data_IF_036634030732
#
_entry.id   IF_036634030732
#
_cell.length_a   1.000
_cell.length_b   1.000
_cell.length_c   1.000
_cell.angle_alpha   90.00
_cell.angle_beta   90.00
_cell.angle_gamma   90.00
#
_symmetry.space_group_name_H-M   'P 1'
#
loop_
_entity.id
_entity.type
_entity.pdbx_description
1 polymer ?
#
# COMPACT_ATOMS: atom_id res chain seq x y z
N UNK A 1 -9.04 62.65 -12.31
CA UNK A 1 -10.15 62.37 -11.07
C UNK A 1 -11.32 61.65 -12.21
N UNK A 2 -11.96 62.68 -13.16
CA UNK A 2 -13.04 61.92 -13.82
C UNK A 2 -12.85 60.90 -15.36
N UNK A 3 -11.85 61.02 -16.17
CA UNK A 3 -11.52 59.88 -16.84
C UNK A 3 -10.98 58.27 -16.35
N UNK A 4 -10.67 58.57 -15.09
CA UNK A 4 -9.62 57.67 -14.07
C UNK A 4 -11.44 57.07 -13.23
N UNK A 5 -12.14 57.58 -13.73
CA UNK A 5 -13.37 57.12 -12.41
C UNK A 5 -14.64 56.27 -13.44
N UNK A 6 -14.54 56.80 -14.49
CA UNK A 6 -15.65 56.38 -15.79
C UNK A 6 -14.37 54.91 -15.86
N UNK A 7 -13.21 54.84 -16.67
CA UNK A 7 -12.78 53.48 -16.92
C UNK A 7 -12.46 52.35 -16.16
N UNK A 8 -12.36 52.93 -14.74
CA UNK A 8 -12.20 52.11 -13.29
C UNK A 8 -14.00 51.08 -13.80
N UNK A 9 -15.02 52.04 -13.70
CA UNK A 9 -16.31 51.62 -13.75
C UNK A 9 -16.74 50.60 -14.83
N UNK A 10 -16.23 50.61 -16.08
CA UNK A 10 -16.10 49.67 -17.43
C UNK A 10 -15.36 48.90 -17.40
N UNK A 11 -14.37 48.96 -16.34
CA UNK A 11 -13.35 47.89 -16.04
C UNK A 11 -13.93 46.79 -14.97
N UNK A 12 -14.61 47.31 -14.41
CA UNK A 12 -15.27 46.45 -13.43
C UNK A 12 -16.17 45.65 -14.29
N UNK A 13 -17.76 46.62 -14.85
CA UNK A 13 -18.46 45.62 -15.83
C UNK A 13 -17.40 44.73 -16.81
N UNK A 14 -16.69 44.62 -17.36
CA UNK A 14 -15.44 44.14 -18.47
C UNK A 14 -14.93 42.76 -17.47
N UNK A 15 -15.16 42.23 -16.13
CA UNK A 15 -14.15 42.29 -15.40
C UNK A 15 -15.37 40.77 -14.36
N UNK A 16 -16.58 41.47 -14.48
CA UNK A 16 -18.06 40.77 -14.36
C UNK A 16 -18.51 39.65 -15.26
N UNK A 17 -18.09 40.35 -16.69
CA UNK A 17 -18.56 39.24 -17.72
C UNK A 17 -17.89 38.44 -18.33
N UNK A 18 -16.55 38.11 -17.36
CA UNK A 18 -16.09 37.36 -17.99
C UNK A 18 -15.97 35.73 -17.17
N UNK A 19 -16.12 34.71 -17.96
CA UNK A 19 -16.40 33.24 -18.42
C UNK A 19 -14.85 32.29 -18.03
N UNK A 20 -14.44 32.75 -19.06
CA UNK A 20 -13.49 31.79 -19.30
C UNK A 20 -11.59 32.58 -19.07
N UNK A 21 -10.47 32.65 -18.21
CA UNK A 21 -9.32 33.46 -18.25
C UNK A 21 -8.19 32.73 -19.76
N UNK A 22 -8.57 34.04 -20.19
CA UNK A 22 -7.55 33.90 -21.84
C UNK A 22 -6.20 34.78 -21.46
N UNK A 23 -5.62 34.80 -22.39
CA UNK A 23 -4.22 35.61 -22.42
C UNK A 23 -4.37 37.29 -22.72
N UNK A 24 -5.34 37.45 -23.74
CA UNK A 24 -5.87 38.85 -24.01
C UNK A 24 -6.24 39.20 -22.83
N UNK A 25 -7.41 38.80 -21.81
CA UNK A 25 -7.99 39.62 -20.63
C UNK A 25 -6.98 40.06 -19.99
N UNK A 26 -5.44 39.17 -19.96
CA UNK A 26 -4.78 39.69 -18.93
C UNK A 26 -4.08 40.48 -19.68
N UNK A 27 -3.94 40.82 -21.07
CA UNK A 27 -2.94 41.74 -21.69
C UNK A 27 -4.34 43.48 -21.43
N UNK A 28 -5.35 42.92 -21.58
CA UNK A 28 -6.30 44.27 -21.02
C UNK A 28 -6.30 45.13 -19.42
N UNK A 29 -5.84 43.52 -18.22
CA UNK A 29 -5.29 43.87 -17.36
C UNK A 29 -4.47 44.61 -16.67
N UNK A 30 -3.48 44.01 -17.65
CA UNK A 30 -1.96 45.06 -17.77
C UNK A 30 -2.27 46.22 -17.85
N UNK A 31 -2.71 46.22 -18.86
CA UNK A 31 -3.10 47.91 -19.99
C UNK A 31 -3.74 48.89 -18.93
N UNK A 32 -4.81 48.50 -18.41
CA UNK A 32 -5.68 48.81 -17.10
C UNK A 32 -4.55 49.58 -15.72
N UNK A 33 -3.78 49.11 -15.18
CA UNK A 33 -2.31 48.84 -14.42
C UNK A 33 -1.59 49.75 -14.98
N UNK A 34 -1.47 50.08 -16.12
CA UNK A 34 -0.31 50.72 -16.68
C UNK A 34 -0.97 52.37 -16.73
N UNK A 35 -2.44 52.61 -17.14
CA UNK A 35 -3.28 53.55 -17.25
C UNK A 35 -3.71 53.98 -16.75
N UNK A 36 -3.85 53.31 -15.04
CA UNK A 36 -4.28 53.60 -13.88
C UNK A 36 -2.96 54.39 -13.14
N UNK A 37 -1.69 53.97 -13.23
CA UNK A 37 0.00 54.50 -13.31
C UNK A 37 0.09 55.59 -13.74
N UNK A 38 -0.33 55.85 -15.23
CA UNK A 38 0.32 57.38 -16.24
C UNK A 38 -1.29 57.92 -15.37
N UNK A 39 -2.13 57.89 -15.33
CA UNK A 39 -3.33 58.78 -14.85
C UNK A 39 -3.22 59.36 -13.33
N UNK A 40 -2.66 58.48 -12.45
CA UNK A 40 -2.24 59.21 -11.06
C UNK A 40 -1.01 59.98 -11.51
N UNK A 41 0.25 59.45 -12.23
CA UNK A 41 1.28 60.03 -12.02
C UNK A 41 0.80 61.92 -12.66
N UNK A 42 0.21 61.79 -13.52
CA UNK A 42 -0.77 63.15 -14.71
C UNK A 42 -1.24 64.04 -13.48
N UNK A 43 -2.07 63.57 -12.40
CA UNK A 43 -2.90 64.16 -11.45
C UNK A 43 -1.87 64.25 -10.39
N UNK A 44 -0.84 64.01 -9.93
CA UNK A 44 0.29 64.32 -8.89
C UNK A 44 1.20 65.36 -9.86
N UNK A 45 1.58 65.39 -10.75
CA UNK A 45 2.15 66.73 -11.65
C UNK A 45 1.94 67.65 -11.78
N UNK A 46 -0.05 67.44 -12.22
CA UNK A 46 -0.56 68.87 -11.93
C UNK A 46 -0.89 69.35 -10.97
N UNK A 47 -0.53 68.72 -9.29
CA UNK A 47 -1.03 69.36 -8.46
C UNK A 47 -0.12 69.61 -7.53
N UNK A 48 1.37 69.73 -7.92
CA UNK A 48 2.21 70.08 -7.38
C UNK A 48 2.41 71.55 -6.93
N UNK A 49 1.53 72.21 -7.29
CA UNK A 49 1.46 73.71 -6.52
C UNK A 49 0.46 74.36 -5.70
N UNK A 50 -0.87 73.17 -5.48
CA UNK A 50 -1.39 72.87 -4.86
C UNK A 50 -0.88 72.79 -3.02
N UNK A 51 -2.37 73.72 -2.83
CA UNK A 51 -1.94 73.86 -1.19
C UNK A 51 -2.12 72.35 -0.11
N UNK A 52 -2.72 71.44 -0.97
CA UNK A 52 -3.05 70.34 -0.34
C UNK A 52 -1.99 69.19 -0.94
N UNK A 53 -1.00 69.86 -1.53
CA UNK A 53 -0.14 68.52 -2.37
C UNK A 53 -1.00 67.78 -3.38
N UNK A 54 -2.33 67.68 -3.70
CA UNK A 54 -2.90 67.05 -4.44
C UNK A 54 -3.61 65.64 -4.16
N UNK A 55 -3.55 65.89 -2.59
CA UNK A 55 -3.72 64.80 -1.46
C UNK A 55 -5.52 64.45 -1.91
N UNK A 56 -6.50 65.75 -2.22
CA UNK A 56 -7.66 65.41 -2.38
C UNK A 56 -7.93 64.77 -3.74
N UNK A 57 -7.49 65.03 -4.96
CA UNK A 57 -7.48 64.50 -6.35
C UNK A 57 -7.08 62.65 -6.06
N UNK A 58 -6.28 62.51 -5.54
CA UNK A 58 -5.61 61.32 -5.41
C UNK A 58 -6.60 60.35 -4.40
N UNK A 59 -7.81 61.05 -3.52
CA UNK A 59 -8.52 60.74 -3.01
C UNK A 59 -9.99 60.41 -3.42
N UNK A 60 -9.90 60.96 -4.65
CA UNK A 60 -11.15 60.81 -5.91
C UNK A 60 -10.59 59.96 -6.78
N UNK A 61 -9.33 59.12 -6.97
CA UNK A 61 -9.11 57.67 -7.69
C UNK A 61 -8.56 56.67 -7.01
N UNK A 62 -9.49 56.02 -6.44
CA UNK A 62 -9.62 54.86 -5.47
C UNK A 62 -8.92 53.52 -6.84
N UNK A 63 -7.97 52.81 -6.20
CA UNK A 63 -7.26 51.90 -6.98
C UNK A 63 -8.08 50.96 -7.92
N UNK A 64 -7.86 50.56 -9.49
CA UNK A 64 -8.74 49.28 -10.14
C UNK A 64 -8.17 48.05 -9.64
N UNK A 65 -7.38 48.23 -8.17
CA UNK A 65 -7.02 46.74 -8.08
C UNK A 65 -6.64 45.19 -9.63
N UNK A 66 -6.29 45.69 -9.96
CA UNK A 66 -6.15 44.99 -11.74
C UNK A 66 -5.48 43.87 -11.08
N UNK A 67 -3.90 43.71 -10.10
CA UNK A 67 -3.68 42.69 -9.98
C UNK A 67 -4.56 42.23 -9.18
N UNK A 68 -4.94 42.34 -7.74
CA UNK A 68 -6.13 41.21 -7.44
C UNK A 68 -7.03 41.07 -8.12
N UNK A 69 -7.97 41.45 -8.70
CA UNK A 69 -8.12 40.77 -10.44
C UNK A 69 -7.75 39.86 -10.90
N UNK A 70 -6.55 40.02 -11.72
CA UNK A 70 -5.72 38.80 -12.37
C UNK A 70 -5.84 38.11 -10.96
N UNK A 71 -5.10 37.92 -9.65
CA UNK A 71 -5.22 36.50 -9.14
C UNK A 71 -6.03 36.32 -8.73
N UNK A 72 -7.75 36.66 -8.79
CA UNK A 72 -9.19 35.94 -8.24
C UNK A 72 -8.88 34.85 -9.64
N UNK A 73 -9.08 35.38 -10.78
CA UNK A 73 -8.90 34.83 -12.35
C UNK A 73 -8.15 33.98 -12.61
N UNK A 74 -7.05 33.95 -11.83
CA UNK A 74 -6.14 32.92 -12.16
C UNK A 74 -6.28 31.52 -11.04
N UNK A 75 -6.81 32.14 -9.58
CA UNK A 75 -7.95 31.41 -9.49
C UNK A 75 -8.57 30.43 -9.97
N UNK A 76 -9.74 30.92 -9.71
CA UNK A 76 -10.87 30.32 -10.57
C UNK A 76 -10.52 29.75 -12.16
N UNK A 77 -9.62 29.67 -12.52
CA UNK A 77 -8.94 29.59 -13.35
C UNK A 77 -7.97 27.79 -13.20
N UNK A 78 -7.28 27.94 -12.54
CA UNK A 78 -6.66 27.03 -11.49
C UNK A 78 -7.74 25.81 -11.03
N UNK A 79 -8.82 26.28 -10.23
CA UNK A 79 -10.10 25.55 -10.12
C UNK A 79 -10.30 24.85 -11.21
N UNK A 80 -10.84 25.53 -12.37
CA UNK A 80 -11.52 25.03 -13.15
C UNK A 80 -10.77 23.84 -13.69
N UNK A 81 -8.90 24.50 -13.99
CA UNK A 81 -8.42 23.13 -14.76
C UNK A 81 -8.26 21.81 -13.51
N UNK A 82 -8.52 21.98 -12.20
CA UNK A 82 -8.28 21.04 -11.03
C UNK A 82 -9.50 20.16 -10.88
N UNK A 83 -10.70 21.05 -11.55
CA UNK A 83 -11.67 20.29 -11.37
C UNK A 83 -11.90 19.27 -13.10
N UNK A 84 -11.58 19.23 -13.95
CA UNK A 84 -11.25 18.92 -15.34
C UNK A 84 -10.14 17.62 -14.87
N UNK A 85 -9.20 17.83 -14.35
CA UNK A 85 -7.74 16.91 -14.09
C UNK A 85 -8.60 15.68 -13.08
N UNK A 86 -9.46 15.87 -12.34
CA UNK A 86 -10.14 15.07 -11.08
C UNK A 86 -10.95 13.95 -12.18
N UNK A 87 -11.85 14.78 -12.65
CA UNK A 87 -12.58 13.97 -13.76
C UNK A 87 -12.33 12.42 -15.00
N UNK A 88 -11.21 13.52 -15.26
CA UNK A 88 -10.05 13.04 -16.07
C UNK A 88 -9.70 11.53 -15.50
N UNK A 89 -8.54 11.53 -14.46
CA UNK A 89 -8.26 10.85 -13.25
C UNK A 89 -9.27 9.63 -13.11
N UNK A 90 -10.97 9.98 -12.79
CA UNK A 90 -11.79 9.01 -12.18
C UNK A 90 -12.35 8.71 -13.40
N UNK A 91 -12.33 8.83 -15.12
CA UNK A 91 -12.62 8.35 -15.98
C UNK A 91 -12.03 6.99 -16.25
N UNK A 92 -10.56 7.95 -16.46
CA UNK A 92 -9.00 6.59 -16.58
C UNK A 92 -9.48 5.57 -15.32
N UNK A 93 -9.31 6.06 -14.81
CA UNK A 93 -9.74 4.79 -13.30
C UNK A 93 -10.63 3.93 -13.20
N UNK A 94 -11.44 4.17 -14.26
CA UNK A 94 -12.67 3.38 -14.50
C UNK A 94 -12.53 2.62 -15.86
N UNK A 95 -12.19 2.74 -16.72
CA UNK A 95 -11.30 1.93 -18.36
C UNK A 95 -10.51 1.27 -17.59
N UNK A 96 -9.59 1.39 -16.76
CA UNK A 96 -8.36 1.00 -16.00
C UNK A 96 -8.72 -0.35 -15.92
N UNK A 97 -7.98 -1.69 -17.01
CA UNK A 97 -7.92 -3.03 -16.57
C UNK A 97 -6.90 -3.99 -15.96
N UNK A 98 -6.05 -2.63 -15.85
CA UNK A 98 -4.37 -3.17 -15.51
C UNK A 98 -3.70 -4.47 -16.45
N UNK A 99 -3.62 -4.25 -17.48
CA UNK A 99 -3.15 -5.49 -18.13
C UNK A 99 -1.45 -5.00 -18.10
N UNK A 100 -0.91 -5.91 -17.61
CA UNK A 100 0.57 -6.12 -17.69
C UNK A 100 1.62 -6.23 -18.94
N UNK A 101 0.73 -6.26 -19.66
CA UNK A 101 1.47 -6.36 -21.61
C UNK A 101 0.88 -4.57 -21.94
N UNK A 102 0.62 -4.36 -21.64
CA UNK A 102 0.39 -2.56 -22.06
C UNK A 102 1.65 -2.17 -22.58
N UNK A 103 2.67 -1.87 -21.68
CA UNK A 103 3.76 -1.64 -21.85
C UNK A 103 5.14 -2.41 -21.82
N UNK A 104 6.16 -2.33 -22.12
CA UNK A 104 7.07 -2.96 -21.75
C UNK A 104 8.02 -3.08 -20.29
N UNK A 105 7.73 -1.74 -19.55
CA UNK A 105 7.63 -1.69 -18.29
C UNK A 105 6.33 -2.11 -17.23
N UNK A 106 5.44 -2.64 -18.12
CA UNK A 106 4.27 -3.17 -17.00
C UNK A 106 3.59 -2.31 -16.51
N UNK A 107 3.30 -1.35 -16.52
CA UNK A 107 2.77 -0.26 -15.74
C UNK A 107 1.20 0.02 -16.21
N UNK A 108 0.28 0.52 -16.06
CA UNK A 108 -0.94 0.82 -16.49
C UNK A 108 -1.07 2.32 -17.25
N UNK A 109 -0.88 2.05 -18.63
CA UNK A 109 -1.57 3.40 -19.52
C UNK A 109 -2.29 4.96 -18.95
N UNK A 110 -3.02 4.53 -18.14
CA UNK A 110 -3.68 5.71 -17.50
C UNK A 110 -2.83 6.83 -16.38
N UNK A 111 -1.74 5.66 -16.00
CA UNK A 111 -0.37 6.43 -15.37
C UNK A 111 0.15 8.09 -15.92
N UNK A 112 0.83 7.11 -17.62
CA UNK A 112 1.07 8.15 -18.52
C UNK A 112 -0.05 9.22 -18.47
N UNK A 113 -1.08 9.05 -19.32
CA UNK A 113 -1.94 10.15 -19.56
C UNK A 113 -2.65 10.66 -18.57
N UNK A 114 -2.29 10.47 -17.27
CA UNK A 114 -2.97 11.53 -15.96
C UNK A 114 -1.50 12.34 -15.78
N UNK A 115 -0.16 12.21 -16.27
CA UNK A 115 0.81 12.95 -15.70
C UNK A 115 1.27 13.40 -16.77
N UNK A 116 0.52 13.16 -18.20
CA UNK A 116 1.08 14.22 -19.22
C UNK A 116 -0.14 15.13 -19.26
N UNK A 117 -1.58 14.72 -18.74
CA UNK A 117 -2.41 16.40 -18.46
C UNK A 117 -1.60 17.04 -17.34
N UNK A 118 -1.19 16.65 -16.08
CA UNK A 118 -0.42 17.60 -15.06
C UNK A 118 0.57 18.09 -15.80
N UNK A 119 1.71 17.51 -16.57
CA UNK A 119 2.31 18.63 -17.05
C UNK A 119 2.25 19.79 -17.65
N UNK A 120 0.48 19.31 -18.76
CA UNK A 120 -0.11 20.07 -19.57
C UNK A 120 -0.57 21.35 -18.59
N UNK A 121 -1.02 21.27 -17.87
CA UNK A 121 -1.56 22.24 -16.59
C UNK A 121 -0.12 22.96 -16.30
N UNK A 122 0.40 22.40 -15.72
CA UNK A 122 1.40 23.15 -15.14
C UNK A 122 2.32 24.34 -16.28
N UNK A 123 2.69 23.52 -17.69
CA UNK A 123 3.16 24.65 -18.62
C UNK A 123 2.13 25.68 -19.24
N UNK A 124 0.79 25.11 -19.05
CA UNK A 124 0.10 26.20 -19.01
C UNK A 124 -0.20 27.09 -18.29
N UNK A 125 -0.07 26.53 -16.91
CA UNK A 125 0.21 27.75 -15.40
C UNK A 125 1.63 28.70 -16.01
N UNK A 126 2.37 27.80 -16.57
CA UNK A 126 4.26 29.09 -16.79
C UNK A 126 3.92 30.02 -17.95
N UNK A 127 2.78 29.59 -18.85
CA UNK A 127 2.64 30.12 -20.17
C UNK A 127 1.88 31.81 -20.05
N UNK A 128 1.25 31.33 -18.63
CA UNK A 128 0.02 32.88 -18.35
C UNK A 128 1.35 34.16 -18.22
N UNK A 129 0.88 35.17 -18.79
CA UNK A 129 1.70 36.41 -18.95
C UNK A 129 1.08 36.76 -17.54
N UNK A 130 1.38 36.63 -16.15
CA UNK A 130 1.21 36.96 -14.95
C UNK A 130 3.02 37.33 -14.48
N UNK A 131 2.69 37.82 -12.93
CA UNK A 131 4.14 38.52 -12.29
C UNK A 131 3.90 37.54 -10.83
N UNK A 132 3.25 37.15 -10.74
CA UNK A 132 2.78 36.48 -9.74
C UNK A 132 2.74 34.78 -9.48
N UNK A 133 3.64 34.35 -10.31
CA UNK A 133 3.49 32.80 -10.24
C UNK A 133 3.90 31.87 -9.36
N UNK A 134 4.76 32.50 -8.35
CA UNK A 134 5.51 32.16 -7.04
C UNK A 134 4.11 32.06 -5.78
N UNK A 135 3.29 32.75 -6.10
CA UNK A 135 2.09 33.16 -5.17
C UNK A 135 0.92 32.28 -5.47
N UNK A 136 0.90 32.22 -6.57
CA UNK A 136 -0.43 30.91 -7.44
C UNK A 136 0.12 29.67 -7.18
N UNK A 137 1.74 29.22 -7.79
CA UNK A 137 1.87 27.91 -7.52
C UNK A 137 1.28 26.95 -6.28
N UNK A 138 1.34 27.66 -5.39
CA UNK A 138 1.22 26.38 -4.26
C UNK A 138 -0.41 25.81 -4.43
N UNK A 139 -1.23 26.80 -4.81
CA UNK A 139 -2.75 25.98 -5.29
C UNK A 139 -2.87 25.25 -6.33
N UNK A 140 -2.00 25.72 -7.11
CA UNK A 140 -1.78 24.71 -8.64
C UNK A 140 -1.54 22.98 -8.03
N UNK A 141 -0.25 23.32 -7.41
CA UNK A 141 0.77 21.97 -7.14
C UNK A 141 -0.20 21.35 -5.84
N UNK A 142 -0.80 22.14 -5.28
CA UNK A 142 -1.41 21.35 -3.79
C UNK A 142 -2.78 20.40 -4.58
N UNK A 143 -3.42 21.11 -5.35
CA UNK A 143 -4.59 20.39 -5.91
C UNK A 143 -4.30 19.72 -6.72
N UNK A 144 -3.14 19.39 -7.93
CA UNK A 144 -2.70 18.56 -8.65
C UNK A 144 -2.23 17.26 -7.44
N UNK A 145 -1.72 17.54 -6.30
CA UNK A 145 -1.22 16.52 -5.52
C UNK A 145 -2.36 15.82 -4.65
N UNK A 146 -3.18 16.54 -4.82
CA UNK A 146 -4.85 15.66 -4.47
C UNK A 146 -5.60 14.90 -5.23
N UNK A 147 -5.17 15.02 -7.24
CA UNK A 147 -6.20 14.58 -7.16
C UNK A 147 -4.83 13.24 -8.00
N UNK A 148 -3.51 13.30 -7.47
CA UNK A 148 -2.74 11.91 -8.01
C UNK A 148 -2.72 11.18 -6.84
N UNK A 149 -2.63 11.78 -5.37
CA UNK A 149 -3.05 11.05 -4.25
C UNK A 149 -4.50 10.46 -4.86
N UNK A 150 -5.60 11.27 -5.17
CA UNK A 150 -6.49 10.34 -5.04
C UNK A 150 -6.73 8.98 -6.17
N UNK A 151 -5.40 9.19 -7.12
CA UNK A 151 -5.22 8.57 -8.13
C UNK A 151 -4.58 6.84 -7.78
N UNK A 152 -3.83 7.15 -6.52
CA UNK A 152 -3.03 6.25 -5.90
C UNK A 152 -3.69 6.14 -5.15
N UNK A 153 -4.53 6.52 -4.33
CA UNK A 153 -5.80 5.68 -3.31
C UNK A 153 -6.38 4.55 -4.52
N UNK A 154 -6.61 5.13 -5.84
CA UNK A 154 -7.67 3.68 -6.15
C UNK A 154 -7.42 2.87 -6.63
N UNK A 155 -5.80 3.26 -7.39
CA UNK A 155 -5.08 2.22 -7.89
C UNK A 155 -4.95 0.60 -6.82
N UNK A 156 -5.10 1.08 -5.29
CA UNK A 156 -5.15 -0.04 -4.25
C UNK A 156 -6.26 -0.46 -4.15
N UNK A 157 -7.25 0.15 -4.43
CA UNK A 157 -9.02 -0.55 -4.11
C UNK A 157 -9.07 -1.43 -4.66
N UNK A 158 -9.48 -2.26 -3.62
CA UNK A 158 -9.58 -3.87 -4.02
C UNK A 158 -8.73 -4.80 -4.35
N UNK A 159 -7.60 -4.66 -4.04
CA UNK A 159 -6.14 -5.20 -3.73
C UNK A 159 -6.33 -6.28 -2.50
N UNK A 160 -6.73 -6.09 -1.78
CA UNK A 160 -7.30 -6.90 -0.46
C UNK A 160 -5.96 -6.19 0.42
N UNK A 161 -6.24 -6.63 1.49
CA UNK A 161 -4.83 -6.77 2.91
C UNK A 161 -4.50 -7.89 2.91
N UNK A 162 -3.49 -7.91 4.51
CA UNK A 162 -2.79 -9.48 4.69
C UNK A 162 -4.11 -10.45 5.17
N UNK A 163 -5.12 -9.78 5.98
CA UNK A 163 -6.08 -10.21 6.86
C UNK A 163 -7.44 -10.45 5.66
N UNK A 164 -7.23 -10.35 4.31
CA UNK A 164 -7.86 -11.03 3.64
C UNK A 164 -7.56 -11.94 2.55
N UNK A 165 -6.24 -12.63 2.56
CA UNK A 165 -5.95 -14.08 1.99
C UNK A 165 -5.77 -14.85 3.47
N UNK A 166 -4.99 -14.75 4.56
CA UNK A 166 -5.04 -15.54 5.53
C UNK A 166 -6.11 -16.26 5.97
N UNK A 167 -5.91 -17.74 6.32
CA UNK A 167 -7.23 -18.54 6.40
C UNK A 167 -7.73 -18.48 7.85
N UNK A 168 -8.92 -18.80 8.23
CA UNK A 168 -9.46 -18.44 9.45
C UNK A 168 -8.89 -19.52 10.48
N UNK A 169 -8.17 -19.68 11.59
CA UNK A 169 -7.78 -20.10 12.52
C UNK A 169 -8.83 -21.53 12.75
N UNK A 170 -8.36 -22.71 12.65
CA UNK A 170 -9.52 -23.97 13.10
C UNK A 170 -9.40 -23.86 14.71
N UNK A 171 -10.73 -25.00 14.43
CA UNK A 171 -10.87 -24.79 16.16
C UNK A 171 -10.17 -26.09 16.71
N UNK A 172 -9.51 -26.01 17.77
CA UNK A 172 -8.63 -26.74 18.64
C UNK A 172 -8.95 -28.13 18.94
N UNK A 173 -8.02 -29.11 18.46
CA UNK A 173 -8.47 -30.29 18.33
C UNK A 173 -7.41 -30.83 18.94
N UNK A 174 -7.54 -32.11 19.99
CA UNK A 174 -6.39 -33.26 20.33
C UNK A 174 -5.77 -34.35 19.38
N UNK A 175 -4.75 -34.71 18.95
CA UNK A 175 -4.65 -35.63 18.56
C UNK A 175 -5.13 -36.96 18.82
N UNK A 176 -5.46 -37.64 18.13
CA UNK A 176 -5.64 -39.46 17.94
C UNK A 176 -4.57 -40.07 18.23
N UNK A 177 -4.19 -40.63 19.48
CA UNK A 177 -3.57 -41.99 19.43
C UNK A 177 -3.40 -42.67 19.01
N UNK A 178 -2.80 -43.02 17.81
CA UNK A 178 -2.82 -44.12 17.04
C UNK A 178 -1.67 -45.06 17.49
N UNK A 179 -2.44 -45.99 17.71
CA UNK A 179 -0.90 -46.97 18.62
C UNK A 179 -0.71 -47.24 16.83
N UNK A 180 0.87 -47.00 16.67
CA UNK A 180 1.85 -48.17 15.43
C UNK A 180 1.78 -49.67 15.46
N UNK A 181 0.70 -50.01 15.52
CA UNK A 181 0.41 -51.22 15.14
C UNK A 181 0.22 -51.62 13.71
N UNK A 182 1.20 -51.56 12.84
CA UNK A 182 0.91 -52.32 11.62
C UNK A 182 0.22 -53.56 11.77
N UNK A 183 -1.17 -53.42 11.49
CA UNK A 183 -2.04 -54.70 11.44
C UNK A 183 -2.81 -54.43 10.30
N UNK A 184 -2.59 -54.88 9.21
CA UNK A 184 -3.80 -55.29 8.52
C UNK A 184 -5.10 -54.83 8.38
N UNK A 185 -5.31 -53.46 8.40
CA UNK A 185 -6.83 -52.99 8.41
C UNK A 185 -6.06 -51.47 7.17
N UNK A 186 -5.88 -51.79 5.80
CA UNK A 186 -6.03 -50.72 4.76
C UNK A 186 -7.75 -50.61 5.00
N UNK A 187 -8.47 -49.55 6.14
CA UNK A 187 -9.58 -49.24 5.92
C UNK A 187 -9.60 -47.92 5.06
N UNK A 188 -9.93 -47.80 3.93
CA UNK A 188 -9.81 -46.78 2.94
C UNK A 188 -10.75 -45.98 3.76
N UNK A 189 -10.76 -45.43 4.63
CA UNK A 189 -11.45 -44.07 5.51
C UNK A 189 -11.35 -43.38 4.23
N UNK A 190 -12.38 -43.40 3.19
CA UNK A 190 -12.91 -42.67 2.83
C UNK A 190 -12.79 -40.89 3.43
N UNK A 191 -11.80 -39.74 3.12
CA UNK A 191 -12.17 -38.64 3.56
C UNK A 191 -13.21 -38.83 2.35
N UNK A 192 -14.28 -38.15 3.27
CA UNK A 192 -15.28 -37.24 2.67
C UNK A 192 -14.28 -36.43 1.71
N UNK A 193 -14.27 -36.65 0.79
CA UNK A 193 -14.09 -34.56 -0.09
C UNK A 193 -14.46 -34.08 0.45
N UNK A 194 -13.86 -33.37 1.71
CA UNK A 194 -14.32 -31.37 2.23
C UNK A 194 -14.35 -31.24 0.34
N UNK A 195 -15.81 -31.10 0.04
CA UNK A 195 -16.47 -30.71 -1.27
C UNK A 195 -15.18 -29.45 -1.74
N UNK A 196 -14.64 -30.38 -2.78
CA UNK A 196 -14.23 -29.51 -3.73
C UNK A 196 -15.45 -28.57 -3.87
N UNK A 197 -15.78 -27.37 -3.79
CA UNK A 197 -16.33 -26.42 -4.15
C UNK A 197 -15.97 -26.23 -5.48
N UNK A 198 -15.91 -27.18 -6.55
CA UNK A 198 -16.24 -27.41 -7.77
C UNK A 198 -16.34 -26.22 -7.96
N UNK A 199 -15.43 -25.35 -8.54
CA UNK A 199 -14.97 -24.02 -9.58
C UNK A 199 -16.86 -24.32 -10.82
N UNK A 200 -17.57 -24.12 -10.42
CA UNK A 200 -18.71 -23.76 -11.08
C UNK A 200 -18.50 -22.72 -11.67
N UNK A 201 -18.41 -22.39 -13.29
CA UNK A 201 -18.50 -21.73 -13.79
C UNK A 201 -19.84 -21.60 -14.29
N UNK A 202 -20.23 -20.34 -13.64
CA UNK A 202 -21.66 -19.65 -13.47
C UNK A 202 -21.53 -17.97 -13.41
N UNK A 203 -21.51 -18.12 -14.27
CA UNK A 203 -21.59 -16.30 -14.32
C UNK A 203 -22.74 -15.74 -13.63
N UNK A 204 -22.81 -15.12 -12.11
CA UNK A 204 -23.00 -13.53 -12.58
C UNK A 204 -22.74 -12.90 -10.93
N UNK A 205 -22.15 -11.77 -10.95
CA UNK A 205 -21.95 -11.01 -9.70
C UNK A 205 -21.27 -11.40 -8.75
N UNK A 206 -19.90 -11.04 -8.51
CA UNK A 206 -19.14 -10.51 -7.88
C UNK A 206 -18.13 -10.67 -6.69
N UNK A 207 -16.96 -11.02 -7.21
CA UNK A 207 -15.89 -11.47 -6.24
C UNK A 207 -14.77 -10.76 -6.75
N UNK A 208 -14.25 -9.79 -6.61
CA UNK A 208 -13.41 -8.55 -7.42
C UNK A 208 -12.54 -8.87 -6.72
N UNK A 209 -11.63 -9.66 -6.64
CA UNK A 209 -10.05 -9.67 -6.43
C UNK A 209 -8.97 -9.85 -7.80
N UNK A 210 -8.02 -8.85 -7.52
CA UNK A 210 -7.23 -8.61 -9.19
C UNK A 210 -6.34 -9.99 -9.59
N UNK A 211 -6.19 -10.47 -9.82
CA UNK A 211 -4.89 -11.56 -10.81
C UNK A 211 -3.51 -10.98 -10.16
N UNK A 212 -2.58 -12.05 -10.09
CA UNK A 212 -1.40 -11.61 -9.00
C UNK A 212 -0.34 -10.57 -10.42
N UNK A 213 -1.00 -10.91 -11.63
CA UNK A 213 0.02 -9.80 -12.59
C UNK A 213 -0.74 -8.62 -12.78
N UNK A 214 -1.98 -8.44 -12.50
CA UNK A 214 -2.80 -7.23 -11.98
C UNK A 214 -2.35 -6.39 -10.84
N UNK A 215 -1.82 -7.10 -10.24
CA UNK A 215 -1.06 -6.52 -8.89
C UNK A 215 0.24 -5.71 -9.20
N UNK A 216 1.30 -6.59 -9.79
CA UNK A 216 2.28 -5.96 -10.33
C UNK A 216 2.29 -5.11 -11.31
N UNK A 217 1.42 -5.27 -12.22
CA UNK A 217 1.24 -4.09 -12.79
C UNK A 217 0.70 -2.29 -12.08
N UNK A 218 0.14 -2.77 -11.21
CA UNK A 218 -0.46 -1.50 -10.07
C UNK A 218 0.77 -1.08 -9.32
N UNK A 219 1.70 -1.92 -8.77
CA UNK A 219 3.09 -2.00 -8.20
C UNK A 219 3.95 -1.11 -9.21
N UNK A 220 4.04 -1.17 -10.44
CA UNK A 220 4.73 -0.80 -11.03
C UNK A 220 3.79 0.50 -11.54
N UNK A 221 3.20 0.75 -11.61
CA UNK A 221 2.10 2.03 -11.78
C UNK A 221 2.78 2.62 -10.53
N UNK A 222 2.61 2.54 -9.34
CA UNK A 222 2.57 3.46 -8.57
C UNK A 222 3.96 4.09 -8.43
N UNK A 223 5.21 2.77 -8.69
CA UNK A 223 7.00 2.96 -9.07
C UNK A 223 6.89 3.96 -9.86
N UNK A 224 6.36 4.07 -11.38
CA UNK A 224 6.32 5.10 -12.03
C UNK A 224 6.26 6.10 -12.26
N UNK A 225 4.82 6.24 -11.39
CA UNK A 225 4.38 7.54 -10.88
C UNK A 225 5.26 8.31 -10.24
N UNK A 226 5.92 7.44 -9.08
CA UNK A 226 6.86 8.01 -8.24
C UNK A 226 7.97 8.80 -8.45
N UNK A 227 8.60 8.34 -9.80
CA UNK A 227 9.86 8.35 -10.64
C UNK A 227 9.68 9.47 -11.43
N UNK A 228 8.69 9.53 -11.85
CA UNK A 228 7.92 10.86 -12.58
C UNK A 228 7.34 12.12 -11.57
N UNK A 229 7.01 12.15 -10.45
CA UNK A 229 6.84 12.77 -9.46
C UNK A 229 7.99 13.89 -8.77
N UNK A 230 8.87 13.17 -8.78
CA UNK A 230 10.41 13.74 -8.99
C UNK A 230 10.91 14.62 -10.09
N UNK A 231 10.71 14.04 -11.41
CA UNK A 231 11.25 14.66 -12.42
C UNK A 231 10.28 15.75 -12.54
N UNK A 232 8.97 16.08 -12.52
CA UNK A 232 7.63 16.86 -12.25
C UNK A 232 8.08 18.65 -11.09
N UNK A 233 8.40 17.69 -10.11
CA UNK A 233 9.25 18.99 -9.40
C UNK A 233 10.18 19.68 -9.19
N UNK A 234 11.04 18.89 -9.71
CA UNK A 234 12.33 19.63 -11.03
C UNK A 234 12.31 20.67 -11.72
N UNK A 235 11.12 19.91 -12.66
CA UNK A 235 11.11 20.96 -13.75
C UNK A 235 9.93 22.15 -13.27
N UNK A 236 9.05 22.01 -12.45
CA UNK A 236 8.34 22.74 -11.79
C UNK A 236 9.21 23.97 -10.55
N UNK A 237 10.33 23.71 -10.22
CA UNK A 237 11.86 24.86 -9.63
C UNK A 237 11.83 25.12 -10.88
N UNK A 238 12.94 24.44 -12.10
CA UNK A 238 13.14 25.29 -13.06
C UNK A 238 12.25 26.29 -13.99
N UNK A 239 10.89 25.82 -14.07
CA UNK A 239 10.34 26.80 -14.08
C UNK A 239 10.05 28.05 -13.61
N UNK A 240 9.82 27.95 -12.38
CA UNK A 240 9.76 29.17 -11.26
C UNK A 240 10.85 30.07 -11.38
N UNK A 241 12.08 29.27 -11.23
CA UNK A 241 12.94 30.80 -11.35
C UNK A 241 13.31 30.93 -12.80
N UNK A 242 12.93 30.45 -14.01
CA UNK A 242 13.15 31.53 -15.23
C UNK A 242 11.92 32.49 -15.52
N UNK A 243 11.22 32.02 -14.27
CA UNK A 243 10.00 33.57 -14.51
C UNK A 243 9.94 34.01 -13.47
N UNK A 244 10.72 33.94 -12.40
CA UNK A 244 11.04 35.24 -11.54
C UNK A 244 12.68 35.50 -11.68
N UNK A 245 13.13 36.70 -12.35
CA UNK A 245 14.38 36.86 -12.45
C UNK A 245 14.88 37.69 -11.92
N UNK A 246 14.53 37.73 -10.49
CA UNK A 246 15.17 38.61 -9.31
C UNK A 246 14.15 38.73 -7.87
N UNK A 247 13.88 37.21 -7.47
CA UNK A 247 13.45 36.93 -5.84
C UNK A 247 13.98 35.34 -5.17
N UNK A 248 15.13 35.49 -4.93
CA UNK A 248 16.46 34.58 -4.42
C UNK A 248 15.74 34.50 -3.17
N UNK A 249 14.45 34.41 -2.33
CA UNK A 249 13.60 33.80 -0.89
C UNK A 249 12.67 32.64 -1.05
N UNK A 250 12.30 32.38 -2.38
CA UNK A 250 11.04 32.03 -2.43
C UNK A 250 11.57 30.23 -2.58
N UNK A 251 12.50 29.86 -2.78
CA UNK A 251 12.73 28.54 -3.25
C UNK A 251 12.76 27.44 -1.86
N UNK A 252 12.27 27.89 -0.74
CA UNK A 252 12.30 27.24 0.36
C UNK A 252 10.80 26.28 0.52
N UNK A 253 9.29 27.27 -0.06
CA UNK A 253 8.27 26.45 -0.25
C UNK A 253 8.35 25.73 -1.22
N UNK A 254 8.90 25.60 -2.48
CA UNK A 254 8.47 24.67 -3.69
C UNK A 254 9.48 23.48 -3.07
N UNK A 255 10.29 23.57 -2.76
CA UNK A 255 10.89 22.18 -2.38
C UNK A 255 10.05 20.98 -1.75
N UNK A 256 8.90 21.02 -1.67
CA UNK A 256 7.91 20.36 -1.68
C UNK A 256 6.50 19.86 -2.14
N UNK A 257 6.91 19.97 -3.74
CA UNK A 257 5.74 19.59 -4.21
C UNK A 257 5.56 18.43 -4.78
N UNK A 258 4.53 17.70 -4.49
CA UNK A 258 4.25 16.43 -4.31
C UNK A 258 4.34 15.45 -3.63
N UNK A 259 4.68 15.76 -2.32
CA UNK A 259 4.74 15.55 -0.75
C UNK A 259 3.55 14.21 -0.53
N UNK A 260 2.64 14.91 -1.14
CA UNK A 260 1.46 13.76 -0.23
C UNK A 260 1.14 12.60 -1.41
N UNK A 261 1.47 12.34 -2.82
CA UNK A 261 1.77 11.12 -3.66
C UNK A 261 2.83 10.43 -3.33
N UNK A 262 3.84 11.12 -3.30
CA UNK A 262 5.10 10.34 -3.00
C UNK A 262 4.75 9.70 -2.03
N UNK A 263 4.45 10.40 -0.81
CA UNK A 263 4.39 9.19 0.40
C UNK A 263 3.05 8.45 0.49
N UNK A 264 1.66 8.70 -0.73
CA UNK A 264 0.88 7.34 -0.88
C UNK A 264 1.14 6.67 -1.87
N UNK A 265 2.50 6.88 -2.66
CA UNK A 265 3.21 5.89 -3.66
C UNK A 265 3.92 4.80 -2.81
N UNK A 266 4.70 5.69 -1.77
CA UNK A 266 5.39 4.62 -0.92
C UNK A 266 5.10 3.44 0.06
N UNK A 267 3.80 4.21 0.72
CA UNK A 267 2.80 3.72 1.44
C UNK A 267 1.84 2.49 0.44
N UNK A 268 1.68 2.92 -0.69
CA UNK A 268 0.57 1.83 -1.39
C UNK A 268 1.43 0.81 -2.22
N UNK A 269 2.87 1.38 -2.19
CA UNK A 269 3.88 -0.19 -2.65
C UNK A 269 4.01 -0.75 -1.70
N UNK A 270 4.11 -0.20 -0.23
CA UNK A 270 4.64 -1.72 0.62
C UNK A 270 2.68 -2.28 0.60
N UNK A 271 2.00 -1.46 0.72
CA UNK A 271 0.64 -3.05 1.04
C UNK A 271 0.24 -3.56 0.08
N UNK A 272 0.72 -2.97 -1.25
CA UNK A 272 0.11 -3.87 -2.68
C UNK A 272 1.14 -5.14 -2.22
N UNK A 273 2.30 -4.93 -2.00
CA UNK A 273 3.93 -5.98 -1.54
C UNK A 273 3.14 -7.03 -0.94
N UNK A 274 2.56 -6.49 0.37
CA UNK A 274 2.02 -7.35 1.46
C UNK A 274 0.91 -8.15 0.72
N UNK A 275 0.15 -7.27 0.44
CA UNK A 275 -1.52 -8.37 -0.36
C UNK A 275 -0.62 -9.18 -1.34
N UNK A 276 -0.32 -9.03 -2.35
CA UNK A 276 0.20 -9.50 -3.15
C UNK A 276 1.34 -10.92 -2.59
N UNK A 277 1.65 -10.40 -2.10
CA UNK A 277 2.63 -11.79 -1.30
C UNK A 277 1.49 -12.57 -0.41
N UNK A 278 0.76 -12.34 0.35
CA UNK A 278 -0.11 -13.06 1.22
C UNK A 278 -1.25 -14.00 0.41
N UNK A 279 -1.31 -13.15 -0.79
CA UNK A 279 -2.54 -13.25 -1.66
C UNK A 279 -1.61 -15.17 -2.45
N UNK A 280 -0.92 -14.97 -2.97
CA UNK A 280 -0.03 -15.63 -3.96
C UNK A 280 -0.01 -17.46 -2.35
N UNK A 281 0.81 -16.51 -1.77
CA UNK A 281 1.04 -17.50 -0.44
C UNK A 281 -0.26 -18.63 -0.34
N UNK A 282 -1.43 -17.50 0.54
CA UNK A 282 -2.93 -18.51 0.87
C UNK A 282 -3.78 -19.11 0.01
N UNK A 283 -3.55 -17.90 -1.10
CA UNK A 283 -5.09 -17.94 -2.09
C UNK A 283 -4.29 -19.20 -3.33
N UNK A 284 -2.84 -18.70 -4.27
CA UNK A 284 -2.77 -19.42 -5.16
C UNK A 284 -2.01 -20.75 -4.49
N UNK A 285 -1.10 -20.37 -3.94
CA UNK A 285 -0.08 -21.63 -3.13
C UNK A 285 -1.21 -22.76 -2.23
N UNK A 286 -2.16 -22.60 -1.97
CA UNK A 286 -2.94 -23.01 -0.85
C UNK A 286 -2.89 -24.47 -1.13
N UNK A 287 -3.30 -25.15 -2.14
CA UNK A 287 -3.03 -26.73 -2.47
C UNK A 287 -1.69 -27.06 -1.75
N UNK A 288 -0.88 -26.66 -1.83
CA UNK A 288 0.51 -27.26 -1.80
C UNK A 288 1.32 -26.92 0.14
N UNK A 289 0.67 -25.74 -0.12
CA UNK A 289 0.86 -25.39 1.45
C UNK A 289 -0.22 -25.95 2.71
N UNK A 290 -1.28 -25.27 2.13
CA UNK A 290 -2.45 -25.69 3.24
C UNK A 290 -2.84 -26.84 3.25
N UNK A 291 -3.13 -27.14 2.11
CA UNK A 291 -3.71 -28.59 1.75
C UNK A 291 -3.16 -29.75 1.57
N UNK A 292 -1.43 -29.39 1.88
CA UNK A 292 -0.60 -30.68 1.61
C UNK A 292 0.32 -30.48 2.11
N UNK A 293 0.99 -29.43 2.95
CA UNK A 293 2.01 -29.63 3.91
C UNK A 293 2.17 -30.49 5.26
N UNK A 294 2.79 -31.28 5.47
CA UNK A 294 2.77 -32.51 6.24
C UNK A 294 0.98 -33.01 6.49
N UNK A 295 -0.14 -33.30 6.12
CA UNK A 295 -1.06 -33.76 6.17
C UNK A 295 -0.46 -34.80 5.93
N UNK A 296 -1.43 -35.85 7.05
CA UNK A 296 -1.22 -36.82 7.00
C UNK A 296 0.27 -37.48 7.57
N UNK A 297 1.11 -37.71 7.38
CA UNK A 297 2.63 -37.42 7.77
C UNK A 297 3.81 -37.12 7.24
N UNK A 298 4.57 -36.50 8.18
CA UNK A 298 5.83 -35.68 7.72
C UNK A 298 6.39 -35.86 6.48
N UNK A 299 6.78 -37.60 7.13
CA UNK A 299 7.86 -37.86 5.58
C UNK A 299 7.32 -38.28 4.41
N UNK A 300 5.79 -38.38 3.92
CA UNK A 300 5.01 -38.21 3.04
C UNK A 300 4.92 -37.07 2.30
N UNK A 301 4.81 -35.92 2.89
CA UNK A 301 3.86 -34.63 2.33
C UNK A 301 5.01 -33.49 3.26
N UNK A 302 6.17 -33.48 2.26
CA UNK A 302 7.02 -32.50 2.77
C UNK A 302 6.39 -30.63 2.00
N UNK A 303 7.86 -30.46 2.25
CA UNK A 303 7.71 -28.76 1.83
C UNK A 303 8.26 -29.27 -0.26
N UNK A 304 8.83 -29.90 -0.38
CA UNK A 304 9.64 -29.60 -1.83
C UNK A 304 8.19 -29.24 -2.86
N UNK A 305 6.87 -30.03 -2.78
CA UNK A 305 6.06 -29.32 -3.75
C UNK A 305 5.93 -27.73 -3.69
N UNK A 306 5.79 -27.25 -2.49
CA UNK A 306 5.66 -26.02 -1.91
C UNK A 306 6.50 -24.97 -2.42
N UNK A 307 8.09 -26.06 -2.21
CA UNK A 307 9.06 -24.68 -2.75
C UNK A 307 9.23 -24.98 -4.30
N UNK A 308 9.01 -26.11 -5.31
CA UNK A 308 9.12 -25.74 -6.61
C UNK A 308 7.94 -24.69 -7.54
N UNK A 309 6.56 -24.77 -6.77
CA UNK A 309 5.51 -23.84 -7.18
C UNK A 309 6.38 -22.20 -7.06
N UNK A 310 6.78 -22.15 -5.24
CA UNK A 310 7.37 -20.71 -5.10
C UNK A 310 8.09 -20.01 -6.02
N UNK A 311 8.64 -21.11 -6.30
CA UNK A 311 10.13 -20.49 -7.01
C UNK A 311 10.17 -20.42 -8.44
N UNK A 312 8.82 -20.98 -9.19
CA UNK A 312 8.18 -20.63 -9.87
C UNK A 312 7.57 -19.05 -10.32
N UNK A 313 6.70 -19.10 -8.99
CA UNK A 313 6.42 -17.32 -9.01
C UNK A 313 7.52 -15.89 -8.11
N UNK A 314 8.52 -16.48 -8.02
CA UNK A 314 9.70 -16.02 -8.27
C UNK A 314 10.53 -15.62 -9.09
N UNK A 315 9.99 -16.17 -9.95
CA UNK A 315 10.93 -16.12 -11.79
C UNK A 315 9.92 -15.32 -12.18
N UNK A 316 8.83 -15.40 -12.17
CA UNK A 316 7.50 -14.57 -12.99
C UNK A 316 7.73 -13.24 -12.33
N UNK A 317 7.71 -13.18 -11.03
CA UNK A 317 8.33 -12.12 -10.33
C UNK A 317 9.56 -11.18 -10.53
N UNK A 318 10.67 -11.91 -10.53
CA UNK A 318 11.57 -11.25 -11.47
C UNK A 318 11.85 -10.59 -12.79
N UNK A 319 11.11 -10.75 -13.02
CA UNK A 319 10.68 -10.62 -14.76
C UNK A 319 9.63 -9.56 -14.63
N UNK A 320 8.51 -10.18 -14.21
CA UNK A 320 7.79 -9.14 -14.46
C UNK A 320 7.65 -7.54 -13.53
N UNK A 321 8.09 -7.51 -12.30
CA UNK A 321 7.78 -6.39 -11.17
C UNK A 321 9.47 -5.55 -11.67
N UNK A 322 9.34 -4.15 -11.42
CA UNK A 322 10.08 -3.53 -11.39
C UNK A 322 11.24 -3.55 -10.83
N UNK A 323 12.48 -3.11 -10.85
CA UNK A 323 13.86 -3.73 -10.31
C UNK A 323 14.30 -3.29 -9.48
N UNK A 324 13.50 -1.52 -8.86
CA UNK A 324 13.12 -0.90 -7.87
C UNK A 324 12.77 -1.46 -6.61
N UNK A 325 11.78 -2.31 -6.92
CA UNK A 325 10.62 -2.61 -6.12
C UNK A 325 10.72 -4.57 -5.68
N UNK A 326 11.31 -4.77 -7.02
CA UNK A 326 11.60 -6.24 -6.76
C UNK A 326 11.83 -7.16 -5.36
N UNK A 327 13.01 -6.73 -4.89
CA UNK A 327 13.47 -7.01 -3.49
C UNK A 327 12.46 -6.70 -2.60
N UNK A 328 11.77 -5.83 -2.49
CA UNK A 328 10.84 -5.68 -1.60
C UNK A 328 9.79 -6.79 -1.64
N UNK A 329 8.69 -6.64 -2.63
CA UNK A 329 7.96 -7.68 -3.09
C UNK A 329 8.56 -9.49 -2.29
N UNK A 330 9.79 -9.70 -2.69
CA UNK A 330 10.55 -11.30 -2.63
C UNK A 330 10.19 -10.78 -1.22
N UNK A 331 10.96 -9.98 -0.51
CA UNK A 331 10.69 -9.84 1.08
C UNK A 331 9.15 -10.09 1.33
N UNK A 332 8.40 -9.46 1.32
CA UNK A 332 7.03 -9.80 1.56
C UNK A 332 6.62 -11.33 1.05
N UNK A 333 6.93 -11.85 0.16
CA UNK A 333 7.17 -12.91 -0.06
C UNK A 333 7.61 -14.29 0.58
N UNK A 334 8.90 -13.71 0.88
CA UNK A 334 9.35 -14.73 2.20
C UNK A 334 8.99 -14.49 3.62
N UNK A 335 8.32 -13.63 4.06
CA UNK A 335 7.41 -13.10 5.21
C UNK A 335 6.10 -13.97 5.35
N UNK A 336 5.85 -13.63 4.26
CA UNK A 336 4.15 -14.49 4.35
C UNK A 336 4.52 -16.70 4.09
N UNK A 337 5.34 -16.74 3.54
CA UNK A 337 6.36 -18.00 3.28
C UNK A 337 6.24 -18.46 4.54
N UNK A 338 6.72 -17.65 5.80
CA UNK A 338 6.93 -17.99 6.72
C UNK A 338 6.63 -17.98 7.73
N UNK A 339 5.24 -17.33 7.69
CA UNK A 339 4.09 -17.10 9.06
C UNK A 339 2.96 -18.26 8.04
N UNK A 340 3.04 -18.39 6.94
CA UNK A 340 2.77 -19.99 6.18
C UNK A 340 3.11 -21.24 7.15
N UNK A 341 4.13 -21.11 6.59
CA UNK A 341 4.99 -22.48 7.58
C UNK A 341 4.49 -22.75 8.94
N UNK A 342 4.41 -21.30 9.36
CA UNK A 342 4.13 -21.56 10.92
C UNK A 342 2.38 -21.57 10.93
N UNK A 343 2.00 -21.78 10.49
CA UNK A 343 0.43 -21.50 10.50
C UNK A 343 0.15 -23.10 10.32
N UNK A 344 0.54 -23.29 8.95
CA UNK A 344 1.23 -24.94 9.03
C UNK A 344 1.22 -25.90 10.42
N UNK A 345 1.83 -25.42 11.12
CA UNK A 345 2.43 -26.10 12.08
C UNK A 345 1.46 -25.73 13.01
N UNK A 346 1.11 -24.50 13.49
CA UNK A 346 0.19 -24.28 14.60
C UNK A 346 -1.22 -24.37 14.73
N UNK A 347 -1.61 -23.97 13.37
CA UNK A 347 -2.72 -24.00 13.50
C UNK A 347 -3.37 -25.02 11.45
N UNK A 348 -2.63 -25.68 11.47
CA UNK A 348 -3.05 -26.24 10.09
C UNK A 348 -4.30 -27.34 10.34
N UNK A 349 -4.58 -27.72 11.60
CA UNK A 349 -5.95 -28.70 11.57
C UNK A 349 -6.05 -29.72 11.68
N UNK A 350 -7.06 -30.83 12.10
CA UNK A 350 -6.29 -31.95 12.80
C UNK A 350 -6.12 -33.39 12.05
N UNK A 351 -5.44 -32.70 10.46
CA UNK A 351 -5.10 -33.63 9.52
C UNK A 351 -3.47 -33.84 9.88
N UNK A 352 -3.33 -33.25 10.66
CA UNK A 352 -1.90 -33.01 10.87
C UNK A 352 -1.12 -33.59 12.77
N UNK A 353 -0.35 -34.48 12.54
CA UNK A 353 0.65 -34.60 13.88
C UNK A 353 1.88 -34.66 13.95
N UNK A 354 2.37 -34.19 14.68
CA UNK A 354 3.74 -34.29 15.06
C UNK A 354 4.41 -34.99 16.07
N UNK A 355 5.24 -36.18 16.51
CA UNK A 355 5.90 -36.63 16.89
C UNK A 355 7.38 -35.93 16.91
N UNK A 356 8.20 -36.43 18.43
CA UNK A 356 9.71 -35.39 18.26
C UNK A 356 10.41 -36.16 17.65
N UNK A 357 10.09 -36.98 16.43
CA UNK A 357 11.04 -37.66 15.77
C UNK A 357 11.05 -36.74 14.31
N UNK A 358 9.98 -36.35 14.17
CA UNK A 358 9.89 -35.45 12.67
C UNK A 358 10.28 -33.64 13.17
N UNK A 359 10.80 -33.48 14.15
CA UNK A 359 11.70 -32.12 14.39
C UNK A 359 12.78 -32.10 13.41
N UNK A 360 13.60 -33.15 13.14
CA UNK A 360 14.79 -32.79 11.86
C UNK A 360 13.94 -32.77 10.66
N UNK A 361 13.38 -33.14 9.98
CA UNK A 361 12.73 -33.07 8.87
C UNK A 361 12.00 -31.36 8.72
N UNK A 362 11.35 -31.03 10.00
CA UNK A 362 10.53 -30.18 10.06
C UNK A 362 11.74 -29.14 9.84
N UNK A 363 12.97 -28.97 10.37
CA UNK A 363 13.88 -28.08 10.61
C UNK A 363 14.74 -27.91 9.26
N UNK A 364 14.85 -29.34 8.48
CA UNK A 364 15.46 -29.19 6.94
C UNK A 364 14.47 -28.47 6.41
N UNK A 365 12.58 -28.85 6.20
CA UNK A 365 11.96 -28.11 5.51
C UNK A 365 12.39 -26.84 4.79
N UNK A 366 12.61 -26.07 6.97
CA UNK A 366 12.42 -24.51 6.96
C UNK A 366 14.20 -24.11 6.57
N UNK A 367 15.01 -25.15 6.39
CA UNK A 367 15.97 -24.48 5.82
C UNK A 367 16.37 -24.56 4.34
N UNK A 368 15.72 -25.43 3.64
CA UNK A 368 15.24 -25.40 2.20
C UNK A 368 14.21 -24.24 1.95
N UNK A 369 13.41 -23.77 2.98
CA UNK A 369 12.52 -22.56 2.69
C UNK A 369 13.16 -21.39 2.69
N UNK A 370 14.28 -21.58 3.68
CA UNK A 370 15.57 -20.13 3.50
C UNK A 370 15.73 -19.96 2.74
N UNK A 371 16.74 -21.68 2.38
CA UNK A 371 17.84 -21.52 0.95
C UNK A 371 17.59 -21.03 -0.13
N UNK A 372 16.02 -21.41 -0.47
CA UNK A 372 15.06 -20.82 -1.48
C UNK A 372 15.95 -19.28 -1.92
N UNK A 373 15.05 -18.26 -0.79
CA UNK A 373 15.04 -17.08 -0.88
C UNK A 373 16.50 -16.31 -0.78
N UNK A 374 17.75 -17.32 -0.27
CA UNK A 374 18.89 -16.77 -0.27
C UNK A 374 19.76 -16.96 -2.02
N UNK A 375 18.81 -18.66 -2.68
CA UNK A 375 19.50 -18.87 -3.61
C UNK A 375 21.02 -18.49 -3.94
N UNK A 376 21.97 -18.99 -3.23
CA UNK A 376 23.56 -19.07 -3.80
C UNK A 376 23.84 -18.10 -3.36
N UNK A 377 23.18 -16.87 -2.82
CA UNK A 377 23.84 -15.26 -2.73
C UNK A 377 22.97 -14.68 -3.79
N UNK A 378 22.86 -15.08 -4.92
CA UNK A 378 22.11 -14.10 -5.99
C UNK A 378 20.44 -13.71 -5.76
N UNK A 379 19.75 -14.25 -4.09
CA UNK A 379 18.59 -13.67 -3.89
C UNK A 379 18.87 -13.05 -3.14
N UNK A 380 17.97 -12.76 -1.68
CA UNK A 380 18.12 -11.78 -0.64
C UNK A 380 19.24 -11.93 0.40
N UNK A 381 19.41 -10.88 1.18
CA UNK A 381 20.91 -11.18 2.44
C UNK A 381 20.51 -11.76 3.04
N UNK A 382 21.45 -12.50 3.39
CA UNK A 382 21.69 -13.40 4.80
C UNK A 382 21.08 -12.83 6.13
N UNK A 383 21.37 -11.93 6.51
CA UNK A 383 21.12 -10.85 7.54
C UNK A 383 19.61 -10.60 7.58
N UNK A 384 18.77 -10.24 6.52
CA UNK A 384 17.59 -9.69 6.28
C UNK A 384 17.07 -11.22 6.75
N UNK A 385 17.17 -12.37 5.95
CA UNK A 385 16.48 -13.82 6.18
C UNK A 385 16.49 -14.10 7.45
N UNK A 386 17.75 -13.78 8.46
CA UNK A 386 18.16 -14.19 9.46
C UNK A 386 16.96 -13.96 10.26
N UNK A 387 17.04 -12.33 10.44
CA UNK A 387 16.03 -11.00 10.79
C UNK A 387 14.61 -11.30 10.94
N UNK A 388 14.30 -12.11 9.67
CA UNK A 388 12.82 -12.40 9.80
C UNK A 388 12.77 -13.84 10.19
N UNK A 389 13.44 -14.92 10.18
CA UNK A 389 12.92 -16.21 10.07
C UNK A 389 13.36 -16.62 11.89
N UNK A 390 13.86 -15.53 12.52
CA UNK A 390 13.64 -15.17 14.05
C UNK A 390 12.73 -16.11 14.91
N UNK A 391 11.37 -15.83 14.82
CA UNK A 391 10.20 -16.19 15.38
C UNK A 391 10.18 -17.62 14.81
N UNK A 392 10.26 -18.27 13.53
CA UNK A 392 10.21 -19.30 13.33
C UNK A 392 11.57 -20.12 14.10
N UNK A 393 12.09 -20.26 13.99
CA UNK A 393 13.57 -20.81 14.81
C UNK A 393 13.58 -20.70 16.38
N UNK A 394 13.04 -19.55 16.52
CA UNK A 394 12.43 -19.64 18.32
C UNK A 394 11.73 -20.81 18.27
N UNK A 395 10.42 -21.10 17.68
CA UNK A 395 9.58 -22.13 17.69
C UNK A 395 9.73 -23.44 17.38
N UNK A 396 10.20 -23.61 16.56
CA UNK A 396 11.03 -25.06 15.87
C UNK A 396 11.39 -25.67 17.04
N UNK A 397 12.23 -25.37 18.03
CA UNK A 397 12.66 -26.74 19.56
C UNK A 397 11.84 -27.12 20.04
N UNK A 398 10.37 -26.72 20.01
CA UNK A 398 9.55 -26.68 21.15
C UNK A 398 8.44 -28.28 20.42
N UNK A 399 9.01 -27.76 19.18
CA UNK A 399 8.35 -29.64 18.41
C UNK A 399 9.73 -30.65 19.07
N UNK A 400 10.58 -30.48 19.49
CA UNK A 400 11.46 -31.70 19.78
C UNK A 400 11.67 -31.42 21.18
N UNK A 401 11.03 -30.88 21.93
CA UNK A 401 11.01 -30.50 23.28
C UNK A 401 9.82 -31.33 23.88
N UNK A 402 10.37 -32.66 24.69
CA UNK A 402 9.66 -33.32 25.55
C UNK A 402 8.30 -33.53 26.30
N UNK A 403 7.20 -33.86 25.98
CA UNK A 403 5.95 -33.60 26.27
C UNK A 403 5.75 -33.34 27.49
N UNK A 404 6.10 -33.77 28.70
CA UNK A 404 6.05 -33.64 29.87
C UNK A 404 6.51 -31.80 30.45
N UNK A 405 8.25 -32.09 30.26
CA UNK A 405 8.52 -30.12 30.16
C UNK A 405 7.30 -29.26 29.57
N UNK A 406 7.19 -29.81 28.29
CA UNK A 406 6.25 -28.70 27.02
C UNK A 406 4.90 -28.46 27.99
N UNK A 407 4.37 -29.43 28.76
CA UNK A 407 3.37 -29.30 29.63
C UNK A 407 3.53 -28.00 30.63
N UNK A 408 4.97 -28.88 31.68
CA UNK A 408 5.17 -27.81 32.40
C UNK A 408 5.60 -25.85 32.02
N UNK A 409 6.39 -25.84 30.96
CA UNK A 409 6.65 -24.52 30.43
C UNK A 409 4.84 -24.33 30.37
N UNK A 410 4.34 -24.61 29.72
CA UNK A 410 2.78 -24.71 29.45
C UNK A 410 1.92 -24.18 30.50
N UNK A 411 1.89 -24.81 31.66
CA UNK A 411 1.55 -24.83 32.70
C UNK A 411 2.07 -23.13 33.74
N UNK A 412 3.50 -22.77 33.75
CA UNK A 412 4.43 -21.90 34.32
C UNK A 412 3.71 -20.64 33.50
N UNK A 413 3.92 -20.61 32.28
CA UNK A 413 3.19 -19.44 31.10
C UNK A 413 1.79 -19.04 31.53
N UNK A 414 1.26 -20.04 31.37
CA UNK A 414 -0.42 -19.60 32.19
C UNK A 414 -0.59 -18.99 33.15
N UNK A 415 -0.02 -19.17 34.10
CA UNK A 415 0.02 -18.97 35.57
C UNK A 415 0.52 -17.53 35.76
N UNK A 416 1.51 -17.57 34.91
CA UNK A 416 2.49 -16.39 35.35
C UNK A 416 1.56 -14.90 34.21
N UNK A 417 1.15 -15.31 33.03
CA UNK A 417 0.27 -14.65 31.95
C UNK A 417 -1.35 -14.33 33.11
N UNK A 418 -2.05 -15.10 33.36
CA UNK A 418 -3.30 -14.80 33.82
C UNK A 418 -3.70 -15.27 35.07
N UNK A 419 -2.65 -15.36 36.09
CA UNK A 419 -2.63 -15.55 37.57
C UNK A 419 -3.15 -17.17 38.09
N UNK A 420 -2.86 -17.11 38.77
CA UNK A 420 -3.12 -18.74 39.33
C UNK A 420 -4.80 -18.27 40.02
N UNK A 421 -5.42 -19.46 39.19
CA UNK A 421 -6.80 -19.31 39.73
C UNK A 421 -6.65 -20.74 40.94
N UNK A 422 -7.60 -20.06 42.07
CA UNK A 422 -8.17 -21.27 42.99
C UNK A 422 -8.86 -22.51 42.97
N UNK A 423 -9.32 -22.12 41.40
CA UNK A 423 -9.76 -23.29 41.00
C UNK A 423 -9.59 -24.03 40.10
N UNK A 424 -9.23 -25.06 40.38
CA UNK A 424 -7.69 -26.58 39.36
C UNK A 424 -7.90 -26.29 37.75
N UNK A 425 -8.83 -25.26 37.22
CA UNK A 425 -8.80 -25.41 36.08
C UNK A 425 -7.64 -24.45 35.22
N UNK A 426 -6.81 -24.62 34.46
CA UNK A 426 -6.62 -23.49 33.55
C UNK A 426 -7.33 -22.79 32.86
N UNK A 427 -7.19 -21.64 32.60
CA UNK A 427 -8.14 -20.84 31.35
C UNK A 427 -7.31 -21.03 30.34
N UNK A 428 -8.18 -20.76 29.51
CA UNK A 428 -7.73 -21.18 27.78
C UNK A 428 -6.91 -19.99 27.31
N UNK A 429 -6.02 -19.83 26.74
CA UNK A 429 -5.38 -18.75 25.90
C UNK A 429 -6.19 -18.16 25.37
N UNK A 430 -6.56 -16.77 25.45
CA UNK A 430 -7.15 -16.22 24.07
C UNK A 430 -6.00 -16.63 22.72
N UNK A 431 -6.46 -16.33 21.61
CA UNK A 431 -5.78 -16.90 20.67
C UNK A 431 -5.15 -15.02 19.87
N UNK A 432 -4.13 -14.34 20.33
CA UNK A 432 -3.01 -13.20 20.05
C UNK A 432 -2.98 -13.41 18.36
N UNK A 433 -2.38 -14.35 17.69
CA UNK A 433 -2.45 -14.19 16.41
C UNK A 433 -1.09 -13.60 16.23
N UNK A 434 -0.19 -14.10 17.71
CA UNK A 434 1.35 -13.64 17.38
C UNK A 434 1.94 -15.31 17.65
N UNK A 435 2.85 -15.55 17.03
CA UNK A 435 4.02 -16.31 17.79
C UNK A 435 4.76 -16.44 18.90
N UNK A 436 5.04 -17.01 19.54
CA UNK A 436 6.33 -16.70 20.22
C UNK A 436 6.85 -18.29 21.33
N UNK A 437 7.87 -18.90 21.74
CA UNK A 437 8.13 -19.60 22.50
C UNK A 437 7.47 -19.65 24.25
N UNK A 438 7.47 -18.67 24.22
CA UNK A 438 6.84 -18.23 25.60
C UNK A 438 5.71 -17.66 25.74
N UNK A 439 4.84 -17.91 24.93
CA UNK A 439 3.29 -17.08 24.71
C UNK A 439 2.10 -18.95 24.82
N UNK A 440 1.43 -18.54 26.01
CA UNK A 440 1.10 -19.79 25.88
C UNK A 440 -0.12 -20.52 25.38
N UNK A 441 -0.68 -19.64 23.97
CA UNK A 441 -1.41 -19.98 22.99
C UNK A 441 -0.50 -21.06 22.26
N UNK A 442 0.55 -20.44 22.11
CA UNK A 442 1.36 -20.82 21.16
C UNK A 442 1.96 -22.53 21.17
N UNK A 443 2.54 -22.25 22.71
CA UNK A 443 2.46 -23.69 23.49
C UNK A 443 1.23 -24.63 23.45
N UNK A 444 -0.20 -24.31 23.83
CA UNK A 444 -0.91 -25.07 23.54
C UNK A 444 -1.35 -25.79 22.06
N UNK A 445 -1.01 -24.83 21.10
CA UNK A 445 -1.21 -24.98 19.99
C UNK A 445 -0.14 -26.49 19.59
N UNK A 446 1.03 -26.56 20.18
CA UNK A 446 2.37 -27.44 19.84
C UNK A 446 1.68 -28.53 20.45
N UNK A 447 1.27 -28.50 21.71
CA UNK A 447 0.66 -29.55 22.35
C UNK A 447 -0.93 -30.42 21.67
N UNK A 448 -1.30 -29.70 21.19
CA UNK A 448 -2.59 -30.23 20.11
C UNK A 448 -2.41 -30.91 19.13
N UNK A 449 -1.17 -30.82 18.26
CA UNK A 449 -0.35 -31.12 17.59
C UNK A 449 0.31 -32.15 17.38
N UNK A 450 0.43 -32.26 19.11
CA UNK A 450 1.64 -33.44 19.45
C UNK A 450 0.75 -34.90 19.52
N UNK A 451 1.16 -35.63 18.37
CA UNK A 451 0.98 -36.92 18.56
C UNK A 451 1.94 -38.10 19.41
N UNK A 452 1.38 -37.82 20.67
CA UNK A 452 1.52 -38.58 21.88
C UNK A 452 0.65 -38.78 22.85
N UNK A 453 0.87 -39.70 24.20
CA UNK A 453 -0.70 -40.21 24.78
C UNK A 453 -0.81 -39.27 26.11
N UNK A 454 0.51 -38.38 26.11
CA UNK A 454 0.68 -37.47 27.37
C UNK A 454 0.22 -36.51 27.15
N UNK A 455 0.38 -35.62 26.20
CA UNK A 455 -0.30 -34.37 25.52
C UNK A 455 -1.89 -34.61 25.36
N UNK A 456 -2.37 -36.00 24.53
CA UNK A 456 -4.08 -36.01 24.64
C UNK A 456 -4.86 -36.75 25.97
N UNK A 457 -4.06 -36.89 26.67
CA UNK A 457 -4.71 -36.98 28.52
C UNK A 457 -4.52 -35.34 28.85
N UNK A 458 -3.34 -34.87 28.65
CA UNK A 458 -3.67 -33.77 29.07
C UNK A 458 -4.68 -32.79 28.69
N UNK A 459 -4.69 -32.40 27.23
CA UNK A 459 -5.69 -31.71 26.70
C UNK A 459 -7.17 -32.43 27.19
N UNK A 460 -7.63 -33.60 27.12
CA UNK A 460 -8.43 -33.94 27.36
C UNK A 460 -9.35 -33.69 29.09
N UNK A 461 -8.13 -33.82 30.00
CA UNK A 461 -8.52 -33.49 31.23
C UNK A 461 -8.69 -31.48 31.43
N UNK A 462 -7.81 -30.86 30.95
CA UNK A 462 -7.98 -29.74 31.26
C UNK A 462 -8.45 -29.16 30.27
N UNK A 463 -9.28 -28.83 29.44
CA UNK A 463 -9.76 -28.43 28.20
C UNK A 463 -11.11 -29.36 27.71
N UNK A 464 -11.05 -29.95 27.58
CA UNK A 464 -11.88 -31.21 27.00
C UNK A 464 -11.71 -31.27 25.76
N UNK A 465 -10.87 -30.90 25.11
CA UNK A 465 -10.81 -30.95 23.41
C UNK A 465 -11.26 -32.46 22.49
N UNK A 466 -11.98 -32.30 21.78
CA UNK A 466 -12.19 -33.14 20.94
C UNK A 466 -11.04 -33.62 19.98
N UNK A 467 -11.59 -34.75 19.45
CA UNK A 467 -10.10 -35.71 18.61
C UNK A 467 -10.22 -35.57 17.21
N UNK A 468 -11.63 -34.79 16.91
CA UNK A 468 -12.53 -34.48 15.72
C UNK A 468 -13.21 -33.48 15.49
N UNK A 469 -13.18 -32.64 14.64
CA UNK A 469 -14.20 -32.06 14.68
C UNK A 469 -15.28 -32.22 14.44
#
# INVERSE_FOLDING_TARGET
>A
ATLHSCYGNELKQFVSSIGELTPDILQVLRAAEKLEKDLVQIAVENSVDSEDGGKSIIREMPPYEAESVVSNLVKSWIKTRLDRLKEWVDRNLQQEVWDPRANKERFAPSSVEVLRIVDEALEAFFLLPISIHAALLPDLTNGIDRCLQHYISKAKSGCGTRSTFVPSMPALTRCSSRSKVSGVFKKKEKFQKAQSRKSQVGTTNGNGSFGIPQLYCRINTLQHIRTELDVLAKRTIVHLRSSESHNNNIANGTGKAFELSAAACLEGIQQLCEATAYKVIFQDLSHVLWDGLYVGEVSSSRIEPFLQELEHYLEVLSLTVHDRVRTRVITEVMKASFDGFLLVLLAGGPARAFSLQDYETIAEDFKFLTDLFWSNGDGLPADLIQKFSTTVKAILPLFHTETDSLIEQFKYMTAESYGSSAKSKLPLPPTSGQWSPTEPNTLLRVLCYRSDETAAKFLKKTYNLPKKL
#
